data_IF_320751638141
#
_entry.id   IF_320751638141
#
_cell.length_a   1.000
_cell.length_b   1.000
_cell.length_c   1.000
_cell.angle_alpha   90.00
_cell.angle_beta   90.00
_cell.angle_gamma   90.00
#
_symmetry.space_group_name_H-M   'P 1'
#
loop_
_entity.id
_entity.type
_entity.pdbx_description
1 polymer ?
#
# COMPACT_ATOMS: atom_id res chain seq x y z
N UNK A 1 -16.83 -10.51 -42.07
CA UNK A 1 -15.66 -9.86 -40.52
C UNK A 1 -16.54 -9.31 -39.12
N UNK A 2 -16.97 -9.96 -38.49
CA UNK A 2 -17.57 -9.91 -37.38
C UNK A 2 -17.06 -8.69 -36.21
N UNK A 3 -17.31 -7.47 -36.48
CA UNK A 3 -16.37 -6.24 -35.77
C UNK A 3 -16.53 -5.77 -34.56
N UNK A 4 -17.91 -5.88 -34.16
CA UNK A 4 -18.40 -6.35 -32.75
C UNK A 4 -18.00 -7.19 -31.74
N UNK A 5 -17.38 -8.06 -32.20
CA UNK A 5 -17.60 -9.14 -31.47
C UNK A 5 -15.43 -8.74 -31.83
N UNK A 6 -14.74 -8.34 -31.90
CA UNK A 6 -13.46 -8.44 -31.91
C UNK A 6 -13.57 -6.75 -31.55
N UNK A 7 -13.80 -5.69 -30.87
CA UNK A 7 -14.22 -4.48 -30.00
C UNK A 7 -14.58 -5.52 -28.26
N UNK A 8 -15.61 -6.65 -28.55
CA UNK A 8 -15.63 -7.19 -27.38
C UNK A 8 -14.82 -7.76 -26.55
N UNK A 9 -13.54 -8.58 -27.48
CA UNK A 9 -12.56 -9.23 -27.29
C UNK A 9 -11.60 -8.58 -26.70
N UNK A 10 -11.38 -7.17 -27.32
CA UNK A 10 -9.97 -6.35 -26.45
C UNK A 10 -10.74 -5.71 -25.92
N UNK A 11 -11.64 -4.98 -25.40
CA UNK A 11 -11.73 -4.79 -24.03
C UNK A 11 -11.74 -5.69 -23.21
N UNK A 12 -11.79 -6.95 -23.47
CA UNK A 12 -11.90 -8.07 -22.35
C UNK A 12 -10.31 -8.36 -21.79
N UNK A 13 -9.39 -8.20 -23.18
CA UNK A 13 -7.78 -8.15 -23.00
C UNK A 13 -7.92 -7.09 -22.04
N UNK A 14 -8.22 -5.94 -22.64
CA UNK A 14 -7.72 -4.38 -21.56
C UNK A 14 -7.82 -4.84 -20.07
N UNK A 15 -8.73 -5.53 -19.80
CA UNK A 15 -8.93 -5.40 -18.85
C UNK A 15 -7.97 -6.53 -17.79
N UNK A 16 -7.94 -7.76 -18.55
CA UNK A 16 -6.47 -8.66 -18.21
C UNK A 16 -5.23 -7.82 -17.87
N UNK A 17 -4.73 -6.92 -18.38
CA UNK A 17 -3.34 -6.61 -18.55
C UNK A 17 -3.23 -5.41 -17.62
N UNK A 18 -4.40 -4.66 -17.06
CA UNK A 18 -4.78 -3.57 -16.15
C UNK A 18 -4.82 -3.74 -14.89
N UNK A 19 -5.69 -5.45 -14.58
CA UNK A 19 -5.86 -5.68 -13.58
C UNK A 19 -4.49 -6.50 -12.81
N UNK A 20 -4.14 -5.85 -11.78
CA UNK A 20 -3.45 -6.99 -10.87
C UNK A 20 -3.69 -8.26 -10.27
N UNK A 21 -3.51 -9.37 -10.18
CA UNK A 21 -4.31 -10.63 -9.91
C UNK A 21 -4.32 -10.43 -8.38
N UNK A 22 -5.54 -10.72 -8.25
CA UNK A 22 -6.25 -10.84 -6.64
C UNK A 22 -5.06 -10.62 -5.65
N UNK A 23 -4.37 -11.74 -6.02
CA UNK A 23 -3.07 -12.58 -5.03
C UNK A 23 -1.83 -11.27 -4.47
N UNK A 24 -1.75 -10.59 -5.64
CA UNK A 24 -0.47 -9.96 -5.91
C UNK A 24 -1.06 -8.57 -5.21
N UNK A 25 -2.24 -8.18 -4.95
CA UNK A 25 -2.71 -6.90 -4.46
C UNK A 25 -2.79 -7.05 -3.04
N UNK A 26 -3.41 -8.70 -2.40
CA UNK A 26 -3.43 -8.63 -0.92
C UNK A 26 -1.28 -9.12 -0.39
N UNK A 27 -0.83 -9.57 -1.47
CA UNK A 27 0.61 -9.62 -1.34
C UNK A 27 1.68 -8.39 -0.87
N UNK A 28 1.30 -7.13 -1.96
CA UNK A 28 1.56 -5.93 -1.79
C UNK A 28 0.67 -5.14 -0.86
N UNK A 29 -0.17 -5.13 -0.23
CA UNK A 29 -0.44 -4.65 0.62
C UNK A 29 0.33 -5.56 2.11
N UNK A 30 0.40 -6.95 2.20
CA UNK A 30 1.06 -7.13 3.67
C UNK A 30 2.03 -6.49 3.45
N UNK A 31 3.10 -6.52 2.38
CA UNK A 31 4.75 -5.74 1.86
C UNK A 31 4.37 -4.18 2.97
N UNK A 32 3.47 -3.50 2.50
CA UNK A 32 3.48 -1.84 2.24
C UNK A 32 3.17 -1.57 3.91
N UNK A 33 2.49 -2.37 4.75
CA UNK A 33 1.50 -2.37 6.18
C UNK A 33 3.14 -2.79 6.74
N UNK A 34 3.36 -4.02 6.39
CA UNK A 34 4.95 -4.41 7.22
C UNK A 34 5.85 -3.27 7.49
N UNK A 35 6.33 -2.72 6.54
CA UNK A 35 7.16 -1.52 6.32
C UNK A 35 6.54 -0.27 7.01
N UNK A 36 5.62 0.22 6.48
CA UNK A 36 5.01 1.39 7.24
C UNK A 36 4.72 1.14 8.71
N UNK A 37 4.67 0.30 9.52
CA UNK A 37 4.04 -0.43 10.75
C UNK A 37 5.86 0.09 11.34
N UNK A 38 6.99 -0.59 10.84
CA UNK A 38 7.99 -0.87 11.33
C UNK A 38 8.89 0.64 11.71
N UNK A 39 8.49 1.65 10.27
CA UNK A 39 8.74 2.83 10.79
C UNK A 39 7.79 3.60 11.83
N UNK A 40 6.81 3.41 11.76
CA UNK A 40 5.79 4.25 12.63
C UNK A 40 5.94 4.04 14.12
N UNK A 41 6.51 2.56 14.43
CA UNK A 41 6.95 2.05 15.62
C UNK A 41 8.28 2.97 16.00
N UNK A 42 9.30 3.03 15.45
CA UNK A 42 10.46 3.56 15.73
C UNK A 42 9.92 5.12 16.11
N UNK A 43 9.34 6.02 15.10
CA UNK A 43 8.96 6.92 14.94
C UNK A 43 8.27 7.77 16.37
N UNK A 44 7.39 6.45 17.09
CA UNK A 44 6.52 6.66 18.27
C UNK A 44 7.56 6.61 19.34
N UNK A 45 8.93 5.82 18.94
CA UNK A 45 9.40 5.67 20.39
C UNK A 45 10.40 6.78 20.22
N UNK A 46 10.92 7.51 19.41
CA UNK A 46 11.85 8.62 19.29
C UNK A 46 10.79 10.15 19.91
N UNK A 47 9.60 9.85 19.80
CA UNK A 47 8.34 10.85 20.06
C UNK A 47 8.32 10.61 21.72
N UNK A 48 8.18 9.42 21.91
CA UNK A 48 8.07 9.29 23.64
C UNK A 48 9.56 9.56 23.99
N UNK A 49 10.43 9.58 23.62
CA UNK A 49 11.80 9.57 24.25
C UNK A 49 11.77 11.61 24.45
N UNK A 50 11.76 12.37 23.16
CA UNK A 50 11.90 13.34 23.10
C UNK A 50 10.42 14.27 23.86
N UNK A 51 9.28 13.66 24.29
CA UNK A 51 8.28 14.12 25.08
C UNK A 51 8.81 13.94 26.88
N UNK A 52 9.48 12.80 26.49
CA UNK A 52 10.11 12.65 28.20
C UNK A 52 10.91 13.37 28.76
N UNK A 53 11.72 13.71 27.75
CA UNK A 53 12.87 14.29 27.87
C UNK A 53 12.64 16.21 27.79
N UNK A 54 11.73 16.38 27.50
CA UNK A 54 10.78 18.14 26.84
C UNK A 54 10.46 18.01 28.36
N UNK A 55 8.93 17.14 28.87
CA UNK A 55 8.25 16.97 29.86
C UNK A 55 9.26 16.95 31.17
N UNK A 56 10.62 16.67 31.58
CA UNK A 56 11.39 16.49 32.63
C UNK A 56 12.12 17.88 32.45
N UNK A 57 12.30 18.79 31.67
CA UNK A 57 13.30 19.72 31.79
C UNK A 57 11.91 21.43 31.64
N UNK A 58 11.08 20.67 31.45
CA UNK A 58 9.86 21.93 31.43
C UNK A 58 9.00 21.76 32.46
N UNK A 59 9.05 20.80 32.98
CA UNK A 59 8.58 20.30 34.39
C UNK A 59 9.21 20.58 36.04
#
# INVERSE_FOLDING_TARGET
>A
MNLGTHIRNARLELSKVIFPTKGQVKQAYISVIIVVTAIAAFLALVDLVMSSVMSAILG
#
